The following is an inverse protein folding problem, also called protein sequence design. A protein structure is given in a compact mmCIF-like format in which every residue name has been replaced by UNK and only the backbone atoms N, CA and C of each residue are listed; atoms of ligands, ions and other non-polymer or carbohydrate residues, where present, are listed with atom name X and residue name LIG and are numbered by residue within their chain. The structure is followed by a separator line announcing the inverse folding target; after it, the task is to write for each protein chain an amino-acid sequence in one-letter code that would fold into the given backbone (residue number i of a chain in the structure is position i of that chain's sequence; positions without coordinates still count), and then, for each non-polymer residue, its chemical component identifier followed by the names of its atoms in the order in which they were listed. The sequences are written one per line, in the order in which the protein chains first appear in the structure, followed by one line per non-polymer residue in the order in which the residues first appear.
data_IF_620106653360
#
_entry.id   IF_620106653360
#
_cell.length_a   1.000
_cell.length_b   1.000
_cell.length_c   1.000
_cell.angle_alpha   90.00
_cell.angle_beta   90.00
_cell.angle_gamma   90.00
#
_symmetry.space_group_name_H-M   'P 1'
#
loop_
_entity.id
_entity.type
_entity.pdbx_description
1 polymer ?
#
# COMPACT_ATOMS: atom_id res chain seq x y z
N UNK A 1 43.95 -0.87 -6.00
CA UNK A 1 42.39 -0.49 -5.80
C UNK A 1 41.51 -0.62 -6.48
N UNK A 2 40.84 -1.02 -6.96
CA UNK A 2 39.34 -0.76 -7.90
C UNK A 2 38.73 -0.13 -7.30
N UNK A 3 38.34 1.26 -7.97
CA UNK A 3 37.55 2.15 -7.00
C UNK A 3 36.06 1.69 -7.12
N UNK A 4 35.27 1.97 -5.98
CA UNK A 4 34.26 1.09 -5.48
C UNK A 4 33.31 2.62 -6.39
N UNK A 5 32.73 1.73 -7.75
CA UNK A 5 31.67 2.35 -8.29
C UNK A 5 30.10 2.90 -7.47
N UNK A 6 30.72 4.42 -7.86
CA UNK A 6 29.59 5.69 -6.48
C UNK A 6 27.78 4.99 -7.93
N UNK A 7 26.89 4.90 -6.75
CA UNK A 7 25.97 4.82 -7.34
C UNK A 7 25.07 5.86 -8.20
N UNK A 8 25.41 6.90 -7.63
CA UNK A 8 24.73 8.47 -8.76
C UNK A 8 25.37 8.56 -10.18
N UNK A 9 26.52 7.84 -10.44
CA UNK A 9 26.86 8.03 -11.78
C UNK A 9 25.97 7.77 -13.29
N UNK A 10 25.51 7.03 -12.65
CA UNK A 10 24.66 5.98 -13.89
C UNK A 10 23.19 6.24 -14.36
N UNK A 11 22.52 7.55 -14.07
CA UNK A 11 21.19 7.42 -14.61
C UNK A 11 20.15 6.42 -14.54
N UNK A 12 20.49 5.52 -14.41
CA UNK A 12 19.93 4.33 -13.85
C UNK A 12 18.19 4.50 -13.33
N UNK A 13 17.64 4.50 -14.80
CA UNK A 13 16.09 4.63 -15.20
C UNK A 13 15.30 2.94 -15.39
N UNK A 14 14.31 3.23 -14.17
CA UNK A 14 13.44 1.97 -14.89
C UNK A 14 12.85 1.94 -16.15
N UNK A 15 13.43 0.49 -16.72
CA UNK A 15 12.11 -0.05 -18.53
C UNK A 15 11.49 0.04 -17.92
N UNK A 16 10.31 0.19 -19.05
CA UNK A 16 9.24 -0.34 -18.95
C UNK A 16 8.91 -1.87 -19.29
N UNK A 17 9.98 -2.43 -20.33
CA UNK A 17 10.27 -3.72 -20.84
C UNK A 17 10.39 -4.68 -19.94
N UNK A 18 10.81 -4.15 -18.54
CA UNK A 18 10.67 -4.92 -17.11
C UNK A 18 9.63 -5.28 -16.59
N UNK A 19 8.53 -4.62 -16.69
CA UNK A 19 7.20 -4.65 -16.34
C UNK A 19 6.86 -6.30 -16.82
N UNK A 20 7.03 -6.68 -17.73
CA UNK A 20 6.48 -8.44 -18.71
C UNK A 20 7.51 -9.39 -18.43
N UNK A 21 8.97 -8.51 -18.56
CA UNK A 21 10.31 -9.29 -18.62
C UNK A 21 10.03 -10.11 -17.22
N UNK A 22 9.89 -9.27 -16.34
CA UNK A 22 10.41 -9.38 -14.83
C UNK A 22 9.23 -9.80 -13.69
N UNK A 23 8.01 -9.03 -14.30
CA UNK A 23 6.59 -8.90 -13.42
C UNK A 23 7.33 -7.60 -12.52
N UNK A 24 7.91 -6.78 -12.75
CA UNK A 24 8.38 -5.61 -11.57
C UNK A 24 7.52 -4.33 -12.51
N UNK A 25 7.65 -3.41 -11.29
CA UNK A 25 6.68 -2.12 -11.14
C UNK A 25 7.73 -1.80 -10.40
N UNK A 26 8.06 -0.13 -11.14
CA UNK A 26 8.41 0.86 -10.16
C UNK A 26 7.86 1.19 -8.95
N UNK A 27 8.44 1.56 -7.81
CA UNK A 27 7.72 2.08 -6.44
C UNK A 27 8.58 2.88 -5.64
N UNK A 28 8.77 4.44 -5.62
CA UNK A 28 9.07 5.06 -4.94
C UNK A 28 11.32 4.63 -5.06
N UNK A 29 11.61 5.18 -6.35
CA UNK A 29 12.55 4.68 -6.89
C UNK A 29 13.15 3.33 -6.67
N UNK A 30 12.44 1.97 -6.25
CA UNK A 30 13.27 0.92 -6.09
C UNK A 30 11.89 0.00 -6.81
N UNK A 31 12.49 -1.15 -7.45
CA UNK A 31 11.77 -2.34 -8.20
C UNK A 31 10.96 -2.97 -7.27
N UNK A 32 9.30 -3.27 -7.07
CA UNK A 32 8.58 -4.18 -6.45
C UNK A 32 8.07 -5.50 -7.35
N UNK A 33 8.32 -6.71 -6.66
CA UNK A 33 7.70 -7.92 -7.73
C UNK A 33 6.59 -7.97 -7.54
N UNK A 34 5.57 -7.60 -7.88
CA UNK A 34 4.39 -8.04 -8.01
C UNK A 34 3.77 -9.85 -7.55
N UNK A 35 5.36 -10.74 -7.80
CA UNK A 35 4.86 -12.09 -7.74
C UNK A 35 5.05 -12.59 -5.75
N UNK A 36 5.91 -11.87 -5.50
CA UNK A 36 5.99 -12.57 -4.07
C UNK A 36 6.43 -10.83 -3.12
N UNK A 37 5.70 -9.56 -3.81
CA UNK A 37 5.62 -8.41 -3.52
C UNK A 37 7.14 -8.05 -2.62
N UNK A 38 8.67 -8.24 -2.77
CA UNK A 38 9.44 -8.31 -2.51
C UNK A 38 10.08 -7.04 -2.92
N UNK A 39 10.82 -6.37 -2.62
CA UNK A 39 11.38 -4.66 -3.06
C UNK A 39 12.60 -4.99 -3.40
N UNK A 40 13.26 -4.71 -4.63
CA UNK A 40 14.75 -4.64 -4.63
C UNK A 40 15.52 -3.33 -5.44
N UNK A 41 16.09 -3.23 -4.21
CA UNK A 41 16.38 -1.90 -3.73
C UNK A 41 17.33 -0.66 -4.45
N UNK A 42 17.69 -1.58 -5.74
CA UNK A 42 18.72 -1.01 -6.46
C UNK A 42 18.06 -1.11 -7.99
N UNK A 43 17.62 -0.24 -9.11
CA UNK A 43 17.04 -0.09 -10.30
C UNK A 43 18.47 -0.73 -11.64
N UNK A 44 18.79 -2.22 -11.15
CA UNK A 44 19.84 -2.80 -12.49
C UNK A 44 18.93 -4.30 -12.38
N UNK A 45 19.01 -4.23 -14.19
CA UNK A 45 18.18 -5.08 -14.97
C UNK A 45 19.07 -6.35 -14.07
N UNK A 46 20.24 -6.67 -13.81
CA UNK A 46 20.36 -7.50 -13.24
C UNK A 46 20.51 -8.26 -12.09
N UNK A 47 20.04 -7.38 -11.22
CA UNK A 47 19.23 -7.54 -9.88
C UNK A 47 18.12 -7.89 -9.69
N UNK A 48 17.04 -7.35 -10.67
CA UNK A 48 15.89 -8.03 -11.23
C UNK A 48 15.72 -9.25 -11.88
N UNK A 49 16.53 -9.39 -12.69
CA UNK A 49 16.62 -10.35 -13.96
C UNK A 49 16.91 -11.57 -12.67
N UNK A 50 18.25 -11.31 -11.70
CA UNK A 50 18.71 -12.66 -10.76
C UNK A 50 17.38 -12.58 -9.59
N UNK A 51 16.71 -11.83 -9.37
CA UNK A 51 15.48 -12.03 -8.70
C UNK A 51 14.91 -12.77 -9.15
N UNK A 52 14.09 -12.92 -10.46
CA UNK A 52 13.33 -13.68 -11.10
C UNK A 52 13.62 -14.54 -11.64
N UNK A 53 14.62 -14.74 -11.67
CA UNK A 53 15.95 -16.21 -12.39
C UNK A 53 15.61 -17.36 -11.24
N UNK A 54 16.24 -16.82 -9.96
CA UNK A 54 16.43 -17.51 -8.73
C UNK A 54 14.97 -17.71 -8.07
N UNK A 55 13.93 -17.05 -8.46
CA UNK A 55 12.36 -17.52 -7.17
C UNK A 55 11.28 -17.89 -8.52
N UNK A 56 11.42 -17.46 -9.50
CA UNK A 56 10.02 -17.46 -10.08
C UNK A 56 10.05 -18.06 -11.92
N UNK A 57 11.43 -18.11 -12.16
CA UNK A 57 11.37 -19.04 -13.55
C UNK A 57 10.63 -20.20 -13.65
N UNK A 58 11.01 -21.02 -12.61
CA UNK A 58 10.15 -22.65 -12.40
C UNK A 58 8.82 -22.03 -13.00
N UNK A 59 8.13 -21.57 -12.07
CA UNK A 59 6.60 -21.55 -11.94
C UNK A 59 5.86 -20.10 -13.31
N UNK A 60 6.71 -19.67 -13.66
CA UNK A 60 6.12 -18.04 -14.55
C UNK A 60 7.07 -18.15 -16.10
N UNK A 61 7.89 -18.90 -16.36
CA UNK A 61 8.36 -19.33 -17.79
C UNK A 61 7.20 -19.86 -18.48
N UNK A 62 6.23 -20.51 -18.12
CA UNK A 62 5.28 -20.88 -18.66
C UNK A 62 4.52 -19.73 -19.67
N UNK A 63 4.06 -18.48 -19.28
CA UNK A 63 3.51 -17.40 -19.91
C UNK A 63 4.51 -16.73 -20.61
N UNK A 64 4.08 -16.85 -21.69
CA UNK A 64 4.93 -16.25 -23.12
C UNK A 64 3.62 -15.29 -23.69
N UNK A 65 4.22 -14.35 -24.68
CA UNK A 65 3.33 -13.75 -25.26
C UNK A 65 1.96 -12.99 -25.00
N UNK A 66 1.10 -13.02 -25.30
CA UNK A 66 -0.39 -11.96 -24.41
C UNK A 66 -0.66 -12.46 -23.04
N UNK A 67 -0.63 -13.88 -23.20
CA UNK A 67 -1.02 -14.54 -21.64
C UNK A 67 -0.20 -14.03 -20.59
N UNK A 68 1.42 -13.83 -21.16
CA UNK A 68 2.29 -13.40 -20.21
C UNK A 68 1.95 -11.52 -19.33
N UNK A 69 1.30 -10.97 -20.67
CA UNK A 69 0.60 -9.62 -20.65
C UNK A 69 -0.51 -9.64 -19.50
N UNK A 70 -1.28 -10.39 -20.01
CA UNK A 70 -2.75 -10.30 -18.92
C UNK A 70 -2.40 -11.14 -17.65
N UNK A 71 -1.49 -12.16 -17.81
CA UNK A 71 -0.98 -11.89 -16.24
C UNK A 71 -0.39 -11.04 -15.45
N UNK A 72 0.31 -9.90 -16.22
CA UNK A 72 0.91 -9.37 -15.12
C UNK A 72 -0.26 -8.27 -14.67
N UNK A 73 -0.97 -7.73 -15.88
CA UNK A 73 -2.26 -7.30 -15.50
C UNK A 73 -3.23 -7.58 -14.39
N UNK A 74 -3.15 -8.98 -14.52
CA UNK A 74 -4.09 -9.64 -13.25
C UNK A 74 -3.18 -9.47 -12.06
N UNK A 75 -1.86 -9.74 -11.61
CA UNK A 75 -1.26 -8.90 -10.66
C UNK A 75 -1.13 -7.99 -10.70
N UNK A 76 -0.73 -7.30 -11.10
CA UNK A 76 -0.93 -5.35 -11.21
C UNK A 76 -2.69 -5.31 -10.39
N UNK A 77 -3.75 -5.47 -11.18
CA UNK A 77 -4.95 -5.11 -10.64
C UNK A 77 -5.34 -5.80 -9.05
N UNK A 78 -4.46 -7.09 -9.04
CA UNK A 78 -4.91 -8.01 -7.44
C UNK A 78 -3.81 -6.79 -6.47
N UNK A 79 -2.63 -6.23 -6.96
CA UNK A 79 -1.73 -5.47 -5.60
C UNK A 79 -2.52 -4.16 -5.40
N UNK A 80 -2.93 -3.41 -6.65
CA UNK A 80 -3.80 -2.18 -6.18
C UNK A 80 -5.40 -2.37 -5.40
N UNK A 81 -5.66 -3.95 -6.06
CA UNK A 81 -7.16 -3.69 -4.99
C UNK A 81 -6.63 -3.85 -3.06
N UNK A 82 -5.67 -4.95 -2.77
CA UNK A 82 -4.99 -4.74 -1.95
C UNK A 82 -4.49 -3.56 -1.23
N UNK A 83 -3.77 -2.65 -1.77
CA UNK A 83 -3.05 -1.33 -1.19
C UNK A 83 -4.68 -0.24 -1.36
N UNK A 84 -6.16 -0.61 -1.81
CA UNK A 84 -7.11 0.32 -1.76
C UNK A 84 -7.79 0.04 -0.56
N UNK A 85 -7.62 -0.99 0.24
CA UNK A 85 -8.26 -1.23 1.30
C UNK A 85 -7.71 -0.97 2.62
N UNK A 86 -6.37 -0.66 1.90
CA UNK A 86 -4.96 -0.77 3.41
C UNK A 86 -5.36 1.09 3.51
N UNK A 87 -5.66 2.05 1.99
CA UNK A 87 -5.85 3.24 1.84
C UNK A 87 -7.23 3.52 2.58
N UNK A 88 -7.97 3.03 2.25
CA UNK A 88 -9.40 3.30 3.03
C UNK A 88 -9.80 3.47 4.34
N UNK A 89 -8.99 2.37 5.34
CA UNK A 89 -8.92 2.04 6.73
C UNK A 89 -8.06 3.11 6.99
N UNK A 90 -7.06 3.36 6.66
CA UNK A 90 -5.97 4.74 6.90
C UNK A 90 -7.06 6.04 6.54
N UNK A 91 -7.79 6.24 5.67
CA UNK A 91 -8.64 7.65 5.58
C UNK A 91 -9.49 7.12 6.23
N UNK A 92 -10.33 6.83 6.65
CA UNK A 92 -11.47 6.83 7.98
C UNK A 92 -10.49 6.76 9.02
N UNK A 93 -9.69 6.27 9.43
CA UNK A 93 -9.18 6.55 10.76
C UNK A 93 -8.59 7.90 10.92
N UNK A 94 -7.90 8.31 9.88
CA UNK A 94 -7.17 10.15 9.65
C UNK A 94 -8.71 10.79 9.67
N UNK A 95 -9.75 10.92 9.18
CA UNK A 95 -10.74 11.40 9.15
C UNK A 95 -11.39 11.11 10.92
N UNK A 96 -11.54 10.04 11.85
CA UNK A 96 -11.71 9.62 12.65
C UNK A 96 -11.22 10.74 14.05
N UNK A 97 -9.44 10.63 13.62
CA UNK A 97 -8.73 11.07 14.41
C UNK A 97 -8.79 12.18 14.25
N UNK A 98 -8.87 13.43 13.07
CA UNK A 98 -8.83 14.89 12.96
C UNK A 98 -10.35 15.33 13.68
N UNK A 99 -11.14 14.87 13.46
CA UNK A 99 -13.10 14.90 14.15
C UNK A 99 -12.67 14.66 15.81
N UNK A 100 -11.76 14.39 16.45
CA UNK A 100 -11.81 14.11 17.85
C UNK A 100 -10.80 14.87 18.12
N UNK A 101 -9.85 15.11 17.26
CA UNK A 101 -8.60 16.72 17.58
C UNK A 101 -9.57 18.33 17.89
N UNK A 102 -10.18 18.11 16.68
CA UNK A 102 -11.14 19.58 16.35
C UNK A 102 -11.96 19.22 17.64
N UNK A 103 -12.47 18.47 17.69
CA UNK A 103 -13.43 18.39 19.27
C UNK A 103 -12.22 19.00 20.53
N UNK A 104 -11.39 18.36 20.81
CA UNK A 104 -10.48 18.97 22.05
C UNK A 104 -10.24 20.14 21.84
N UNK A 105 -9.49 20.59 20.53
CA UNK A 105 -9.16 22.31 20.45
C UNK A 105 -10.80 22.97 20.28
N UNK A 106 -11.85 23.40 20.39
CA UNK A 106 -13.05 23.51 20.59
C UNK A 106 -13.63 23.58 22.24
N UNK A 107 -13.27 22.72 23.03
CA UNK A 107 -13.15 22.56 24.30
C UNK A 107 -12.14 23.14 24.99
N UNK A 108 -10.80 23.06 24.62
CA UNK A 108 -9.98 23.87 25.00
C UNK A 108 -10.42 25.33 24.59
N UNK A 109 -10.51 26.25 23.50
CA UNK A 109 -10.95 27.52 23.03
C UNK A 109 -11.80 27.82 24.21
N UNK A 110 -12.55 27.08 24.38
CA UNK A 110 -13.97 28.07 25.49
C UNK A 110 -13.51 27.48 26.62
N UNK A 111 -12.32 27.82 26.91
CA UNK A 111 -12.16 26.86 28.43
C UNK A 111 -12.99 25.83 29.26
N UNK A 112 -13.59 25.12 28.49
CA UNK A 112 -14.61 23.88 29.39
C UNK A 112 -13.33 22.97 29.86
N UNK A 113 -14.29 22.38 31.54
CA UNK A 113 -13.42 21.73 32.32
C UNK A 113 -13.53 20.08 31.47
N UNK A 114 -12.93 19.57 32.03
CA UNK A 114 -12.24 18.21 31.77
C UNK A 114 -13.87 16.91 31.27
N UNK A 115 -14.50 17.06 32.42
CA UNK A 115 -15.74 16.41 32.41
C UNK A 115 -16.55 17.28 31.32
N UNK A 116 -16.74 18.26 30.90
CA UNK A 116 -17.27 18.39 29.60
C UNK A 116 -16.62 17.55 28.29
N UNK A 117 -14.97 17.03 28.35
CA UNK A 117 -14.17 16.18 27.52
C UNK A 117 -14.66 14.73 27.83
N UNK A 118 -14.50 14.08 29.09
CA UNK A 118 -15.61 12.82 29.32
C UNK A 118 -16.66 13.08 28.80
N UNK A 119 -17.40 13.49 28.91
CA UNK A 119 -19.01 13.42 28.66
C UNK A 119 -19.20 13.40 26.52
N UNK A 120 -18.68 14.18 26.17
CA UNK A 120 -18.54 14.16 24.47
C UNK A 120 -17.42 12.64 23.86
N UNK A 121 -16.22 12.16 24.97
CA UNK A 121 -15.60 10.65 24.53
C UNK A 121 -16.93 10.00 24.93
N UNK A 122 -17.87 10.16 25.95
CA UNK A 122 -19.15 8.82 25.88
C UNK A 122 -20.01 8.67 24.76
N UNK A 123 -20.31 10.00 25.01
CA UNK A 123 -20.80 10.67 23.40
C UNK A 123 -20.54 10.00 21.98
N UNK A 124 -19.42 9.88 21.74
CA UNK A 124 -18.83 9.60 20.63
C UNK A 124 -18.21 7.97 20.44
N UNK A 125 -18.03 7.36 21.70
CA UNK A 125 -18.10 6.08 21.97
C UNK A 125 -19.48 5.52 21.61
N UNK A 126 -21.00 6.18 22.01
CA UNK A 126 -21.86 5.87 21.67
C UNK A 126 -22.44 5.71 20.29
N UNK A 127 -22.38 6.36 19.54
CA UNK A 127 -22.28 6.64 18.45
C UNK A 127 -21.62 5.82 17.12
N UNK A 128 -20.57 5.82 17.74
CA UNK A 128 -19.13 4.90 16.98
C UNK A 128 -19.81 3.41 16.83
N UNK A 129 -20.14 2.83 18.54
CA UNK A 129 -20.54 1.71 18.96
C UNK A 129 -21.97 1.07 17.82
N UNK A 130 -22.91 2.56 17.64
CA UNK A 130 -23.96 1.99 17.00
C UNK A 130 -23.96 2.14 15.12
N UNK A 131 -22.54 2.58 15.11
CA UNK A 131 -22.23 2.11 13.44
C UNK A 131 -21.59 0.99 13.40
N UNK A 132 -21.50 0.70 14.32
CA UNK A 132 -20.83 -1.05 13.91
C UNK A 132 -21.84 -2.07 14.26
N UNK A 133 -23.16 -1.82 14.36
CA UNK A 133 -23.79 -3.41 14.18
C UNK A 133 -24.29 -3.70 12.83
N UNK A 134 -23.59 -4.72 12.72
CA UNK A 134 -23.99 -5.34 11.15
C UNK A 134 -25.93 -5.45 11.63
N UNK A 135 -25.81 -4.37 10.17
CA UNK A 135 -27.77 -5.05 9.94
C UNK A 135 -27.82 -6.10 9.74
N UNK A 136 -28.62 -7.00 10.68
CA UNK A 136 -29.61 -7.48 10.51
C UNK A 136 -30.40 -7.26 9.55
N UNK A 137 -30.37 -8.24 8.13
CA UNK A 137 -31.14 -8.27 7.72
C UNK A 137 -32.11 -8.89 8.40
N UNK A 138 -33.55 -8.65 8.30
CA UNK A 138 -35.10 -9.29 8.65
C UNK A 138 -34.66 -10.80 7.62
N UNK A 139 -34.66 -11.17 7.40
CA UNK A 139 -35.03 -12.68 6.91
C UNK A 139 -36.02 -12.58 7.67
N UNK A 140 -37.60 -12.18 7.03
CA UNK A 140 -38.50 -12.45 7.03
C UNK A 140 -39.71 -11.82 6.02
#
# INVERSE_FOLDING_TARGET
MEKKRKIDSECRTFKDKWNFQYFVIESSNKALCLICNETIAVLKEYNIKRHYESKHLQNYSKYTGSLRTEQFEALKRGLKSQQSLFTKANTEQESATRASFRVALQIAKRSKPFTDGEMIKECLIAVASRRNMPRKGKFI
#
